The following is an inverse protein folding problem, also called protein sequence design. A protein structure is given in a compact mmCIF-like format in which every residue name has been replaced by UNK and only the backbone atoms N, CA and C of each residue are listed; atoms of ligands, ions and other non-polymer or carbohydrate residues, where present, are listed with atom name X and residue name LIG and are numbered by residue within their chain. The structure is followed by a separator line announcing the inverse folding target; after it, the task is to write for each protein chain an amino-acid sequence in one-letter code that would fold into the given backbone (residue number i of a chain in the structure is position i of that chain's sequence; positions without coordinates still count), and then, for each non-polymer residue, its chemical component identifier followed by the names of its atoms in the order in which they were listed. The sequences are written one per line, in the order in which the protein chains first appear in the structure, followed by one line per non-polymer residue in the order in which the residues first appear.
data_IF_763446598451
#
_entry.id   IF_763446598451
#
_cell.length_a   1.000
_cell.length_b   1.000
_cell.length_c   1.000
_cell.angle_alpha   90.00
_cell.angle_beta   90.00
_cell.angle_gamma   90.00
#
_symmetry.space_group_name_H-M   'P 1'
#
loop_
_entity.id
_entity.type
_entity.pdbx_description
1 polymer ?
#
# COMPACT_ATOMS: atom_id res chain seq x y z
N UNK A 1 -30.03 57.55 -70.48
CA UNK A 1 -28.34 57.06 -70.02
C UNK A 1 -28.48 56.09 -68.97
N UNK A 2 -28.17 55.18 -68.80
CA UNK A 2 -27.65 54.41 -67.21
C UNK A 2 -29.22 53.44 -66.36
N UNK A 3 -29.01 52.30 -67.60
CA UNK A 3 -30.12 51.05 -66.75
C UNK A 3 -29.10 50.60 -65.12
N UNK A 4 -29.95 50.32 -64.12
CA UNK A 4 -29.07 49.62 -63.27
C UNK A 4 -29.16 48.05 -64.01
N UNK A 5 -27.55 47.78 -64.05
CA UNK A 5 -27.13 46.48 -64.21
C UNK A 5 -26.75 45.86 -62.71
N UNK A 6 -27.92 44.94 -63.01
CA UNK A 6 -28.45 43.71 -61.96
C UNK A 6 -27.06 42.77 -61.61
N UNK A 7 -26.29 42.71 -60.96
CA UNK A 7 -25.05 41.57 -61.39
C UNK A 7 -25.29 39.95 -60.44
N UNK A 8 -25.45 39.18 -61.11
CA UNK A 8 -25.91 38.11 -60.88
C UNK A 8 -24.79 37.38 -59.71
N UNK A 9 -23.91 37.71 -58.88
CA UNK A 9 -22.84 37.75 -58.80
C UNK A 9 -23.20 37.84 -56.96
N UNK A 10 -24.14 38.67 -56.62
CA UNK A 10 -24.34 38.97 -55.14
C UNK A 10 -25.83 38.15 -54.41
N UNK A 11 -26.18 37.72 -55.36
CA UNK A 11 -27.48 36.63 -55.48
C UNK A 11 -27.12 34.99 -55.10
N UNK A 12 -25.89 34.58 -55.51
CA UNK A 12 -25.40 33.50 -55.38
C UNK A 12 -24.73 33.77 -54.37
N UNK A 13 -23.85 34.37 -53.89
CA UNK A 13 -23.33 34.45 -52.40
C UNK A 13 -24.31 34.74 -51.14
N UNK A 14 -25.23 35.35 -51.59
CA UNK A 14 -26.63 35.24 -50.17
C UNK A 14 -27.28 33.54 -50.22
N UNK A 15 -26.71 33.42 -51.64
CA UNK A 15 -27.79 31.64 -51.70
C UNK A 15 -26.94 30.84 -50.89
N UNK A 16 -25.56 30.80 -51.14
CA UNK A 16 -24.62 30.19 -50.15
C UNK A 16 -24.43 30.15 -48.44
N UNK A 17 -24.37 31.47 -48.52
CA UNK A 17 -24.32 31.88 -46.75
C UNK A 17 -25.41 31.09 -46.35
N UNK A 18 -26.92 31.55 -46.71
CA UNK A 18 -28.36 31.06 -46.23
C UNK A 18 -28.11 29.36 -46.06
N UNK A 19 -27.20 28.38 -47.39
CA UNK A 19 -27.30 27.19 -47.06
C UNK A 19 -26.15 26.72 -45.92
N UNK A 20 -25.16 27.66 -46.36
CA UNK A 20 -24.03 27.34 -44.89
C UNK A 20 -24.27 27.90 -43.52
N UNK A 21 -25.77 28.16 -43.24
CA UNK A 21 -26.10 28.70 -42.16
C UNK A 21 -27.31 27.71 -41.39
N UNK A 22 -28.09 26.25 -42.75
CA UNK A 22 -28.91 25.58 -42.50
C UNK A 22 -27.58 24.44 -42.29
N UNK A 23 -27.05 24.56 -42.68
CA UNK A 23 -25.70 22.62 -43.15
C UNK A 23 -25.33 22.96 -41.31
N UNK A 24 -24.80 24.46 -40.99
CA UNK A 24 -24.48 24.52 -39.55
C UNK A 24 -25.25 24.54 -38.53
N UNK A 25 -26.61 25.12 -38.46
CA UNK A 25 -27.59 24.32 -37.37
C UNK A 25 -27.75 23.29 -37.81
N UNK A 26 -27.78 22.29 -38.24
CA UNK A 26 -28.29 20.80 -38.41
C UNK A 26 -26.73 19.75 -37.88
N UNK A 27 -25.80 20.19 -38.08
CA UNK A 27 -24.44 20.08 -37.96
C UNK A 27 -24.63 20.29 -36.01
N UNK A 28 -24.92 21.43 -35.58
CA UNK A 28 -24.74 22.01 -34.30
C UNK A 28 -25.50 21.18 -33.23
N UNK A 29 -26.68 20.81 -33.71
CA UNK A 29 -28.10 20.41 -33.36
C UNK A 29 -27.56 18.77 -33.38
N UNK A 30 -26.94 17.60 -34.01
CA UNK A 30 -26.42 17.14 -34.26
C UNK A 30 -25.21 16.49 -32.85
N UNK A 31 -24.37 17.76 -32.99
CA UNK A 31 -23.21 17.70 -32.16
C UNK A 31 -23.96 17.75 -30.92
N UNK A 32 -24.94 18.82 -30.18
CA UNK A 32 -25.76 18.46 -28.90
C UNK A 32 -26.45 17.57 -28.84
N UNK A 33 -26.91 16.75 -29.69
CA UNK A 33 -27.77 15.38 -29.10
C UNK A 33 -26.77 14.57 -29.11
N UNK A 34 -25.27 14.84 -30.07
CA UNK A 34 -24.54 13.69 -29.53
C UNK A 34 -24.36 13.53 -28.14
N UNK A 35 -23.78 15.28 -27.73
CA UNK A 35 -22.90 15.21 -26.50
C UNK A 35 -24.03 15.14 -24.89
N UNK A 36 -25.72 15.04 -25.44
CA UNK A 36 -26.71 14.83 -24.65
C UNK A 36 -26.64 12.85 -24.17
N UNK A 37 -26.42 12.64 -25.61
CA UNK A 37 -26.55 11.09 -25.84
C UNK A 37 -25.30 10.64 -24.87
N UNK A 38 -24.01 10.98 -24.66
CA UNK A 38 -22.71 10.56 -23.80
C UNK A 38 -22.64 11.38 -23.09
N UNK A 39 -23.54 12.42 -22.39
CA UNK A 39 -23.14 12.93 -21.18
C UNK A 39 -24.09 11.82 -20.27
N UNK A 40 -25.50 12.08 -20.45
CA UNK A 40 -26.37 11.06 -19.69
C UNK A 40 -26.09 9.52 -19.50
N UNK A 41 -25.66 8.86 -20.84
CA UNK A 41 -26.01 7.25 -19.92
C UNK A 41 -24.47 6.90 -19.35
N UNK A 42 -23.41 7.51 -19.92
CA UNK A 42 -21.74 7.28 -19.47
C UNK A 42 -21.57 7.79 -17.61
N UNK A 43 -22.12 8.92 -17.87
CA UNK A 43 -21.67 9.27 -16.11
C UNK A 43 -22.58 9.16 -15.27
N UNK A 44 -23.97 9.36 -15.62
CA UNK A 44 -24.60 9.09 -14.39
C UNK A 44 -24.90 8.06 -13.80
N UNK A 45 -24.47 6.51 -14.71
CA UNK A 45 -24.98 5.40 -14.54
C UNK A 45 -23.38 4.97 -13.68
N UNK A 46 -21.96 5.52 -13.93
CA UNK A 46 -20.88 5.04 -12.82
C UNK A 46 -21.22 6.55 -11.65
N UNK A 47 -21.64 7.21 -11.56
CA UNK A 47 -22.28 7.95 -10.09
C UNK A 47 -23.27 7.27 -9.31
N UNK A 48 -23.99 6.65 -9.90
CA UNK A 48 -25.43 5.50 -9.38
C UNK A 48 -24.67 4.14 -8.79
N UNK A 49 -23.31 3.69 -9.76
CA UNK A 49 -23.07 3.00 -8.74
C UNK A 49 -22.26 2.95 -7.60
N UNK A 50 -21.50 4.31 -8.06
CA UNK A 50 -20.47 4.78 -6.31
C UNK A 50 -21.23 5.01 -5.71
N UNK A 51 -22.12 5.73 -5.77
CA UNK A 51 -23.57 5.83 -4.47
C UNK A 51 -23.93 4.87 -3.87
N UNK A 52 -24.75 3.76 -4.61
CA UNK A 52 -24.91 2.42 -4.20
C UNK A 52 -23.54 1.55 -3.77
N UNK A 53 -22.71 1.56 -3.96
CA UNK A 53 -21.70 1.09 -3.42
C UNK A 53 -21.53 1.81 -2.37
N UNK A 54 -21.53 3.24 -1.94
CA UNK A 54 -21.19 4.23 -0.68
C UNK A 54 -22.42 3.72 0.10
N UNK A 55 -23.49 3.48 -0.54
CA UNK A 55 -24.97 3.32 0.68
C UNK A 55 -24.86 2.14 1.05
N UNK A 56 -24.45 0.61 0.07
CA UNK A 56 -24.29 -0.59 0.58
C UNK A 56 -23.05 -0.72 1.76
N UNK A 57 -22.16 0.31 1.81
CA UNK A 57 -20.84 -0.14 2.90
C UNK A 57 -21.09 0.39 4.17
N UNK A 58 -21.13 -1.51 4.86
CA UNK A 58 -20.92 -1.32 6.24
C UNK A 58 -19.52 -1.22 7.20
N UNK A 59 -19.48 -0.38 8.28
CA UNK A 59 -18.33 0.26 8.61
C UNK A 59 -17.76 -0.62 9.40
N UNK A 60 -17.04 -1.47 9.48
CA UNK A 60 -16.66 -2.31 10.61
C UNK A 60 -16.51 -2.27 12.45
N UNK A 61 -16.96 -2.78 13.11
CA UNK A 61 -16.41 -2.02 14.59
C UNK A 61 -14.87 -1.55 14.63
N UNK A 62 -13.57 -2.15 14.31
CA UNK A 62 -12.60 -1.46 14.17
C UNK A 62 -12.45 0.03 13.71
N UNK A 63 -12.98 0.32 12.53
CA UNK A 63 -12.99 1.33 12.11
C UNK A 63 -14.07 2.76 12.74
N UNK A 64 -14.94 2.10 13.55
CA UNK A 64 -15.72 2.87 14.62
C UNK A 64 -14.84 3.02 15.73
N UNK A 65 -14.55 2.18 16.57
CA UNK A 65 -13.76 2.40 17.21
C UNK A 65 -11.93 3.17 17.53
N UNK A 66 -11.48 2.99 15.97
CA UNK A 66 -10.46 3.61 15.69
C UNK A 66 -10.69 5.22 16.02
N UNK A 67 -11.98 5.52 14.88
CA UNK A 67 -12.53 7.28 15.02
C UNK A 67 -12.69 7.34 17.13
N UNK A 68 -13.45 6.66 17.46
CA UNK A 68 -13.80 7.39 19.08
C UNK A 68 -12.63 7.33 19.81
N UNK A 69 -11.40 6.32 19.71
CA UNK A 69 -9.70 6.15 19.99
C UNK A 69 -8.98 7.36 20.17
N UNK A 70 -8.97 7.81 18.55
CA UNK A 70 -8.22 8.15 18.31
C UNK A 70 -8.92 9.92 18.64
N UNK A 71 -10.13 10.29 18.40
CA UNK A 71 -10.54 11.59 18.45
C UNK A 71 -10.80 11.89 19.79
N UNK A 72 -10.59 10.85 20.62
CA UNK A 72 -10.64 11.33 22.46
C UNK A 72 -9.79 10.65 23.58
N UNK A 73 -8.65 10.14 22.65
CA UNK A 73 -7.57 9.59 23.54
C UNK A 73 -6.89 10.78 23.47
N UNK A 74 -5.25 10.33 24.47
CA UNK A 74 -4.37 11.18 24.47
C UNK A 74 -3.61 11.06 23.50
N UNK A 75 -3.49 9.57 23.49
CA UNK A 75 -2.46 8.20 22.72
C UNK A 75 -2.71 8.27 21.49
N UNK A 76 -1.83 8.54 20.36
CA UNK A 76 -2.34 8.96 18.97
C UNK A 76 -1.20 7.80 18.43
N UNK A 77 -1.08 7.66 17.39
CA UNK A 77 -0.32 6.82 16.28
C UNK A 77 1.81 7.26 16.66
N UNK A 78 2.45 6.66 16.60
CA UNK A 78 3.78 7.09 16.65
C UNK A 78 4.17 7.72 15.04
N UNK A 79 3.82 7.13 14.50
CA UNK A 79 4.26 7.47 12.97
C UNK A 79 3.44 8.66 12.90
N UNK A 80 4.44 9.74 11.86
CA UNK A 80 3.51 11.20 11.90
C UNK A 80 2.41 11.04 10.44
N UNK A 81 2.09 11.90 10.19
CA UNK A 81 0.88 12.33 9.07
C UNK A 81 1.62 11.26 7.69
N UNK A 82 2.73 12.24 7.56
CA UNK A 82 3.51 12.06 6.18
C UNK A 82 3.95 10.67 6.46
N UNK A 83 4.21 9.87 7.23
CA UNK A 83 4.81 8.50 7.07
C UNK A 83 3.74 7.78 6.99
N UNK A 84 2.98 8.02 7.58
CA UNK A 84 1.20 7.08 7.37
C UNK A 84 0.49 7.37 6.14
N UNK A 85 0.10 8.27 5.46
CA UNK A 85 -0.22 8.84 4.26
C UNK A 85 0.54 8.06 3.29
N UNK A 86 2.02 7.43 3.17
CA UNK A 86 2.51 6.62 2.12
C UNK A 86 1.82 5.51 2.40
N UNK A 87 1.49 4.62 3.21
CA UNK A 87 1.15 2.94 3.63
C UNK A 87 -0.83 3.61 3.14
N UNK A 88 -1.25 4.50 3.76
CA UNK A 88 -2.74 4.94 3.34
C UNK A 88 -2.69 4.84 2.29
N UNK A 89 -2.23 5.65 1.51
CA UNK A 89 -2.22 5.80 -0.49
C UNK A 89 -2.40 4.32 -0.94
N UNK A 90 -1.57 3.59 -0.51
CA UNK A 90 -1.60 2.12 -1.32
C UNK A 90 -2.66 1.27 -0.45
N UNK A 91 -3.35 1.16 0.57
CA UNK A 91 -4.60 0.39 1.28
C UNK A 91 -6.12 0.96 0.48
N UNK A 92 -5.98 3.00 0.34
CA UNK A 92 -6.35 3.50 -0.32
C UNK A 92 -7.16 2.84 -1.51
N UNK A 93 -6.02 2.10 -2.35
CA UNK A 93 -6.15 1.27 -3.45
C UNK A 93 -6.43 0.03 -3.76
N UNK A 94 -6.06 -0.44 -2.40
CA UNK A 94 -5.72 -1.95 -2.38
C UNK A 94 -6.48 -3.21 -1.07
N UNK A 95 -7.05 -2.34 -0.44
CA UNK A 95 -8.25 -2.91 0.39
C UNK A 95 -9.26 -3.22 0.11
N UNK A 96 -9.95 -4.62 0.30
CA UNK A 96 -9.37 -5.41 1.35
C UNK A 96 -8.00 -6.06 0.94
N UNK A 97 -7.07 -5.91 1.43
CA UNK A 97 -6.09 -6.93 1.40
C UNK A 97 -5.21 -7.37 2.57
N UNK A 98 -4.29 -8.02 2.17
CA UNK A 98 -3.66 -9.48 3.52
C UNK A 98 -2.68 -8.51 3.20
N UNK A 99 -2.69 -7.74 4.98
CA UNK A 99 -1.67 -6.59 5.72
C UNK A 99 -0.95 -7.53 6.53
N UNK A 100 0.12 -7.64 6.58
CA UNK A 100 1.39 -8.29 7.60
C UNK A 100 2.10 -6.86 8.25
N UNK A 101 2.22 -7.00 9.77
CA UNK A 101 2.52 -6.07 10.32
C UNK A 101 3.98 -6.64 11.18
N UNK A 102 4.64 -6.45 11.52
CA UNK A 102 6.23 -6.68 12.18
C UNK A 102 5.58 -5.20 13.54
N UNK A 103 5.20 -5.81 14.17
CA UNK A 103 5.07 -4.30 15.67
C UNK A 103 3.80 -3.97 16.01
N UNK A 104 3.76 -3.77 17.34
CA UNK A 104 1.97 -3.93 17.94
C UNK A 104 2.45 -2.96 19.21
N UNK A 105 1.26 -1.81 18.60
CA UNK A 105 1.52 -0.54 19.09
C UNK A 105 0.38 0.43 19.10
N UNK A 106 0.15 1.94 19.22
CA UNK A 106 -0.58 2.29 18.79
C UNK A 106 -1.46 2.77 17.86
N UNK A 107 -1.01 2.37 16.90
CA UNK A 107 -1.21 2.33 15.57
C UNK A 107 -1.74 1.26 15.00
N UNK A 108 -2.04 0.27 15.60
CA UNK A 108 -2.66 -1.13 14.98
C UNK A 108 -3.94 -0.87 15.16
N UNK A 109 -4.92 -0.29 15.73
CA UNK A 109 -5.76 -0.19 15.92
C UNK A 109 -6.39 0.79 14.35
N UNK A 110 -5.65 1.76 13.59
CA UNK A 110 -5.68 2.22 12.68
C UNK A 110 -5.27 1.80 11.46
N UNK A 111 -4.29 1.04 11.51
CA UNK A 111 -3.96 0.16 10.49
C UNK A 111 -4.99 -0.95 10.23
N UNK A 112 -5.47 -1.45 11.47
CA UNK A 112 -7.29 -2.87 11.19
C UNK A 112 -8.29 -1.67 10.49
N UNK A 113 -8.43 -0.72 11.21
CA UNK A 113 -9.37 0.48 10.54
C UNK A 113 -9.05 1.05 8.89
N UNK A 114 -8.16 0.77 8.79
CA UNK A 114 -7.59 1.58 7.12
C UNK A 114 -7.54 0.19 6.50
N UNK A 115 -7.80 -1.07 6.80
CA UNK A 115 -8.16 -2.39 6.00
C UNK A 115 -9.12 -3.19 6.00
N UNK A 116 -10.44 -2.10 5.57
CA UNK A 116 -11.87 -2.94 6.18
C UNK A 116 -11.58 -4.11 5.26
N UNK A 117 -12.95 -5.68 5.69
CA UNK A 117 -12.93 -6.66 5.60
C UNK A 117 -11.68 -7.01 4.95
N UNK A 118 -10.58 -6.47 5.35
CA UNK A 118 -9.40 -6.89 5.13
C UNK A 118 -8.78 -8.38 6.18
N UNK A 119 -7.36 -9.03 5.60
CA UNK A 119 -6.52 -9.30 7.28
C UNK A 119 -5.75 -8.35 7.43
N UNK A 120 -5.46 -7.88 8.76
CA UNK A 120 -4.38 -7.30 9.29
C UNK A 120 -3.95 -7.77 10.56
N UNK A 121 -2.19 -9.18 10.36
CA UNK A 121 -1.75 -9.34 10.88
C UNK A 121 -0.67 -8.60 11.92
N UNK A 122 -0.80 -8.83 13.12
CA UNK A 122 0.19 -7.89 14.14
C UNK A 122 1.44 -9.13 14.93
N UNK A 123 2.85 -8.86 14.35
CA UNK A 123 3.93 -10.19 15.57
C UNK A 123 5.09 -8.75 16.20
N UNK A 124 4.78 -9.49 17.22
CA UNK A 124 5.42 -8.32 18.10
C UNK A 124 6.51 -9.33 19.17
N UNK A 125 7.41 -9.27 19.23
CA UNK A 125 8.01 -9.88 20.56
C UNK A 125 7.84 -9.62 21.70
N UNK A 126 7.17 -9.19 22.06
CA UNK A 126 6.97 -8.93 24.39
C UNK A 126 5.82 -9.36 23.85
N UNK A 127 5.74 -10.83 25.04
CA UNK A 127 3.88 -11.49 24.97
C UNK A 127 3.27 -10.28 26.08
N UNK A 128 4.02 -9.74 27.08
CA UNK A 128 3.32 -8.83 28.23
C UNK A 128 2.92 -7.87 27.12
N UNK A 129 3.47 -7.24 26.08
CA UNK A 129 3.40 -6.26 25.17
C UNK A 129 1.79 -6.77 24.31
N UNK A 130 1.67 -7.66 24.29
CA UNK A 130 0.46 -8.26 23.05
C UNK A 130 -0.54 -8.56 24.13
N UNK A 131 -0.41 -9.30 25.25
CA UNK A 131 -1.09 -9.11 25.95
C UNK A 131 -1.80 -7.90 26.18
N UNK A 132 -1.03 -6.74 26.81
CA UNK A 132 -1.41 -5.52 26.68
C UNK A 132 -2.78 -4.88 25.89
N UNK A 133 -1.93 -4.96 24.52
CA UNK A 133 -2.43 -3.92 23.70
C UNK A 133 -3.80 -5.14 22.87
N UNK A 134 -3.78 -6.68 22.96
CA UNK A 134 -4.76 -7.12 22.73
C UNK A 134 -6.14 -6.59 23.99
N UNK A 135 -5.79 -6.73 25.18
CA UNK A 135 -6.87 -6.67 25.76
C UNK A 135 -7.60 -5.27 25.68
N UNK A 136 -6.80 -4.22 25.47
CA UNK A 136 -7.35 -2.78 24.70
C UNK A 136 -8.34 -2.59 23.93
N UNK A 137 -7.64 -3.61 23.10
CA UNK A 137 -8.29 -3.68 21.61
C UNK A 137 -8.89 -5.42 21.44
N UNK A 138 -9.59 -5.77 21.48
CA UNK A 138 -9.75 -7.40 21.17
C UNK A 138 -10.08 -7.67 19.61
N UNK A 139 -10.17 -6.59 19.10
CA UNK A 139 -10.53 -6.85 17.29
C UNK A 139 -8.92 -7.10 16.75
N UNK A 140 -7.67 -7.31 17.39
CA UNK A 140 -6.35 -6.72 17.09
C UNK A 140 -6.13 -8.51 16.60
N UNK A 141 -5.71 -9.02 15.74
CA UNK A 141 -5.46 -9.97 15.06
C UNK A 141 -3.60 -10.37 15.71
N UNK A 142 -3.11 -10.34 17.05
CA UNK A 142 -1.58 -10.49 16.99
C UNK A 142 -1.50 -11.84 17.51
N UNK A 143 -0.20 -11.62 17.03
CA UNK A 143 1.19 -12.80 17.75
C UNK A 143 2.69 -12.72 18.46
N UNK A 144 2.62 -13.10 19.55
CA UNK A 144 4.46 -12.71 19.75
C UNK A 144 4.93 -13.67 18.77
N UNK A 145 6.18 -13.08 18.71
CA UNK A 145 7.00 -14.05 17.86
C UNK A 145 8.47 -14.15 18.77
N UNK A 146 9.63 -14.92 18.44
CA UNK A 146 10.61 -14.76 19.04
C UNK A 146 11.50 -14.63 17.99
N UNK A 147 12.60 -14.12 18.41
CA UNK A 147 13.81 -13.29 17.55
C UNK A 147 15.07 -14.17 17.78
N UNK A 148 15.46 -14.84 16.75
CA UNK A 148 17.50 -15.34 17.44
C UNK A 148 18.27 -14.20 16.89
N UNK A 149 18.42 -13.11 16.79
CA UNK A 149 18.81 -12.44 16.07
C UNK A 149 18.93 -11.01 17.21
N UNK A 150 20.57 -10.45 17.06
CA UNK A 150 20.41 -9.71 18.06
C UNK A 150 21.04 -8.35 17.14
N UNK A 151 20.41 -7.03 17.26
CA UNK A 151 21.07 -5.86 16.82
C UNK A 151 22.94 -5.55 16.61
N UNK A 152 23.85 -5.98 17.78
CA UNK A 152 24.87 -6.46 17.51
C UNK A 152 25.73 -7.87 16.62
N UNK A 153 24.42 -8.48 16.20
CA UNK A 153 25.06 -9.01 14.74
C UNK A 153 25.23 -8.52 13.58
N UNK A 154 24.33 -7.81 13.45
CA UNK A 154 24.09 -7.02 12.40
C UNK A 154 25.54 -6.74 11.23
N UNK A 155 26.74 -6.75 11.75
CA UNK A 155 27.54 -6.75 10.61
C UNK A 155 28.02 -8.25 10.35
N UNK A 156 27.92 -9.06 11.41
CA UNK A 156 28.43 -10.32 11.03
C UNK A 156 27.62 -10.87 10.29
N UNK A 157 26.02 -10.79 10.47
CA UNK A 157 25.12 -11.66 9.73
C UNK A 157 25.24 -10.78 8.09
N UNK A 158 25.72 -9.69 8.20
CA UNK A 158 25.65 -9.30 6.26
C UNK A 158 27.07 -9.73 5.70
N UNK A 159 28.36 -10.37 6.46
CA UNK A 159 29.22 -10.66 6.41
C UNK A 159 28.97 -12.45 5.68
N UNK A 160 28.07 -12.69 6.28
CA UNK A 160 27.92 -14.21 6.54
C UNK A 160 26.86 -15.01 5.77
N UNK A 161 25.52 -13.82 5.70
CA UNK A 161 24.62 -14.82 5.04
C UNK A 161 24.97 -15.36 3.64
N UNK A 162 25.48 -14.60 2.84
CA UNK A 162 25.65 -15.20 1.94
C UNK A 162 27.02 -16.17 1.09
N UNK A 163 27.38 -16.60 2.50
CA UNK A 163 27.92 -17.99 2.54
C UNK A 163 27.10 -19.30 3.21
N UNK A 164 26.03 -19.26 3.19
CA UNK A 164 24.72 -20.16 3.59
C UNK A 164 24.76 -19.95 2.38
N UNK A 165 23.86 -21.20 1.83
CA UNK A 165 23.23 -21.35 0.54
C UNK A 165 21.65 -21.18 0.81
N UNK A 166 21.68 -21.77 1.88
CA UNK A 166 19.98 -21.61 2.63
C UNK A 166 19.49 -20.05 3.12
N UNK A 167 20.31 -19.18 2.78
CA UNK A 167 20.34 -17.53 3.06
C UNK A 167 20.11 -16.75 1.46
N UNK A 168 20.49 -17.22 0.62
CA UNK A 168 20.99 -16.98 -0.87
C UNK A 168 19.47 -16.85 -1.30
N UNK A 169 19.29 -15.61 -2.17
CA UNK A 169 17.83 -15.25 -2.65
C UNK A 169 16.93 -16.12 -3.79
N UNK A 170 17.69 -16.95 -3.73
CA UNK A 170 17.34 -17.96 -4.88
C UNK A 170 16.93 -19.35 -4.02
N UNK A 171 17.38 -19.48 -2.76
CA UNK A 171 17.12 -21.07 -2.26
C UNK A 171 16.51 -20.58 -0.63
N UNK A 172 16.12 -19.40 -0.72
CA UNK A 172 16.04 -19.05 0.99
C UNK A 172 14.40 -19.23 0.90
N UNK A 173 13.85 -19.83 2.41
CA UNK A 173 12.97 -20.26 2.61
C UNK A 173 13.07 -19.69 3.90
N UNK A 174 11.59 -19.61 5.01
CA UNK A 174 11.41 -19.10 5.96
C UNK A 174 11.03 -20.17 7.59
N UNK A 175 10.33 -20.87 7.21
CA UNK A 175 9.62 -22.22 7.89
C UNK A 175 10.86 -23.23 7.77
N UNK A 176 10.75 -23.47 9.42
CA UNK A 176 12.03 -24.54 9.87
C UNK A 176 13.38 -24.42 8.82
N UNK A 177 13.69 -22.76 8.56
CA UNK A 177 15.35 -22.86 8.07
C UNK A 177 15.89 -22.55 9.02
N UNK A 178 16.30 -23.46 9.96
CA UNK A 178 17.58 -23.37 10.94
C UNK A 178 19.02 -22.64 10.79
N UNK A 179 19.27 -23.25 9.34
CA UNK A 179 20.67 -22.96 8.93
C UNK A 179 20.70 -21.30 8.64
N UNK A 180 19.78 -20.35 7.83
CA UNK A 180 19.94 -19.22 7.90
C UNK A 180 19.50 -18.50 9.11
N UNK A 181 20.43 -17.63 9.36
CA UNK A 181 20.25 -17.54 11.02
C UNK A 181 19.29 -16.22 10.54
N UNK A 182 19.30 -15.58 9.19
CA UNK A 182 18.06 -14.47 9.04
C UNK A 182 16.94 -14.81 9.12
N UNK A 183 16.45 -16.12 8.74
CA UNK A 183 15.03 -16.16 8.54
C UNK A 183 14.37 -16.61 10.05
N UNK A 184 13.24 -15.81 9.91
CA UNK A 184 12.18 -16.41 11.12
C UNK A 184 11.53 -17.41 10.76
N UNK A 185 12.09 -18.48 11.72
CA UNK A 185 11.48 -19.72 11.59
C UNK A 185 10.41 -20.48 12.38
N UNK A 186 9.80 -19.69 13.28
CA UNK A 186 8.54 -20.08 13.65
C UNK A 186 7.85 -18.88 14.28
N UNK A 187 7.42 -18.52 13.12
CA UNK A 187 5.82 -17.76 12.88
C UNK A 187 4.46 -18.16 12.92
N UNK A 188 3.54 -18.20 13.33
CA UNK A 188 2.58 -18.95 12.79
C UNK A 188 2.70 -19.10 11.50
N UNK A 189 1.36 -20.15 11.19
CA UNK A 189 1.33 -20.50 10.20
C UNK A 189 0.73 -20.30 9.10
N UNK A 190 -0.28 -19.39 9.65
CA UNK A 190 -1.02 -17.85 8.49
C UNK A 190 -0.44 -17.05 8.20
N UNK A 191 1.09 -16.94 9.09
CA UNK A 191 2.14 -16.29 8.53
C UNK A 191 3.01 -16.92 6.84
N UNK A 192 3.25 -17.52 7.24
CA UNK A 192 3.88 -18.92 5.89
C UNK A 192 2.71 -19.36 4.22
N UNK A 193 1.51 -19.45 4.99
CA UNK A 193 0.84 -19.77 3.78
C UNK A 193 -0.26 -18.65 3.16
N UNK A 194 0.43 -17.94 4.03
CA UNK A 194 -1.03 -16.27 2.68
C UNK A 194 0.28 -15.53 1.72
N UNK A 195 -0.10 -15.02 0.90
CA UNK A 195 0.81 -13.72 0.20
C UNK A 195 0.41 -12.50 0.91
N UNK A 196 1.07 -12.02 1.50
CA UNK A 196 0.97 -10.48 1.93
C UNK A 196 0.83 -9.73 0.45
N UNK A 197 0.12 -8.80 0.61
CA UNK A 197 0.18 -7.71 -0.05
C UNK A 197 0.88 -6.30 0.04
N UNK A 198 0.47 -6.29 1.68
CA UNK A 198 1.54 -5.08 2.70
C UNK A 198 2.30 -5.91 3.48
N UNK A 199 3.54 -5.34 3.68
CA UNK A 199 4.56 -5.61 4.89
C UNK A 199 4.59 -4.48 5.35
N UNK A 200 4.73 -4.01 6.60
CA UNK A 200 4.86 -2.75 7.85
C UNK A 200 5.99 -3.75 8.29
N UNK A 201 7.30 -3.06 8.69
CA UNK A 201 8.32 -3.48 9.44
C UNK A 201 8.89 -2.29 10.27
N UNK A 202 7.78 -2.45 11.48
CA UNK A 202 8.39 -1.37 12.42
C UNK A 202 8.30 -1.65 13.74
N UNK A 203 9.03 -3.21 14.05
CA UNK A 203 9.66 -3.85 15.46
C UNK A 203 10.45 -5.00 14.36
N UNK A 204 11.59 -5.40 15.00
CA UNK A 204 11.46 -5.72 16.79
C UNK A 204 11.81 -4.08 16.84
N UNK A 205 12.11 -3.35 18.55
CA UNK A 205 12.58 -2.69 19.46
C UNK A 205 13.79 -1.80 18.33
N UNK A 206 14.71 -2.88 18.74
CA UNK A 206 16.36 -2.44 17.92
C UNK A 206 17.32 -1.07 18.85
N UNK A 207 16.83 -1.22 20.12
CA UNK A 207 17.27 0.07 20.51
C UNK A 207 18.58 -0.04 21.37
N UNK A 208 19.05 -1.66 21.87
CA UNK A 208 19.96 -1.91 22.60
C UNK A 208 20.77 -2.95 21.70
N UNK A 209 22.23 -3.02 22.04
CA UNK A 209 22.96 -4.81 21.25
C UNK A 209 22.27 -5.83 21.30
N UNK A 210 21.74 -6.25 22.46
CA UNK A 210 21.59 -7.65 22.97
C UNK A 210 19.79 -7.59 22.25
N UNK A 211 19.19 -6.37 21.85
CA UNK A 211 17.62 -6.30 21.59
C UNK A 211 17.78 -7.24 20.19
N UNK A 212 16.60 -7.69 19.99
CA UNK A 212 15.74 -7.87 18.58
C UNK A 212 15.82 -6.86 17.56
N UNK A 213 16.67 -6.86 16.57
CA UNK A 213 16.67 -5.74 15.44
C UNK A 213 16.04 -6.21 14.24
N UNK A 214 15.53 -5.70 13.36
CA UNK A 214 14.98 -5.76 11.95
C UNK A 214 15.37 -5.99 11.26
N UNK A 215 16.99 -6.85 11.35
CA UNK A 215 17.57 -7.56 10.50
C UNK A 215 16.41 -8.84 9.71
N UNK A 216 16.19 -9.58 10.77
CA UNK A 216 15.54 -10.50 10.28
C UNK A 216 13.83 -10.52 10.26
N UNK A 217 13.47 -9.80 10.17
CA UNK A 217 12.14 -8.78 9.81
C UNK A 217 12.46 -8.23 8.22
N UNK A 218 13.01 -7.58 7.83
CA UNK A 218 13.21 -7.23 6.54
C UNK A 218 13.83 -8.20 5.66
N UNK A 219 14.97 -9.45 6.23
CA UNK A 219 15.16 -10.50 5.33
C UNK A 219 13.46 -11.43 4.78
N UNK A 220 13.00 -11.48 5.96
CA UNK A 220 11.88 -12.26 5.75
C UNK A 220 11.01 -12.03 5.00
N UNK A 221 10.72 -10.54 4.93
CA UNK A 221 9.67 -9.65 4.57
C UNK A 221 10.23 -10.39 2.63
N UNK A 222 11.33 -10.02 2.57
CA UNK A 222 12.14 -10.42 1.06
C UNK A 222 11.59 -11.39 0.65
N UNK A 223 11.96 -12.60 1.58
CA UNK A 223 11.91 -13.92 1.03
C UNK A 223 10.34 -14.23 1.24
N UNK A 224 9.23 -13.66 1.66
CA UNK A 224 7.87 -13.72 1.42
C UNK A 224 7.54 -13.26 0.02
N UNK A 225 8.07 -11.84 -0.07
CA UNK A 225 7.59 -11.29 -1.13
C UNK A 225 7.59 -12.02 -2.64
N UNK A 226 9.25 -12.53 -2.50
CA UNK A 226 9.91 -13.33 -3.98
C UNK A 226 8.97 -14.84 -3.82
N UNK A 227 8.80 -15.17 -3.19
CA UNK A 227 7.97 -16.22 -2.63
C UNK A 227 6.70 -16.34 -3.20
N UNK A 228 5.87 -14.69 -3.64
CA UNK A 228 4.86 -14.84 -3.98
C UNK A 228 4.42 -15.58 -5.51
N UNK A 229 3.74 -16.78 -5.67
CA UNK A 229 3.04 -17.26 -6.71
C UNK A 229 2.07 -16.26 -7.52
N UNK A 230 0.62 -16.00 -7.32
CA UNK A 230 0.08 -15.06 -7.63
C UNK A 230 0.49 -13.36 -8.30
N UNK A 231 -0.68 -13.02 -9.12
CA UNK A 231 0.20 -11.80 -9.93
C UNK A 231 -0.27 -10.70 -8.26
N UNK A 232 0.92 -9.70 -8.96
CA UNK A 232 1.02 -7.88 -8.28
C UNK A 232 2.59 -8.37 -7.43
N UNK A 233 2.62 -7.32 -6.73
CA UNK A 233 3.94 -6.57 -5.72
C UNK A 233 3.20 -7.16 -4.59
N UNK A 234 4.45 -7.27 -3.74
CA UNK A 234 4.32 -6.92 -2.17
C UNK A 234 5.31 -5.22 -1.73
N UNK A 235 4.24 -4.77 -1.38
CA UNK A 235 4.34 -3.36 -0.60
C UNK A 235 5.20 -3.72 0.22
N UNK A 236 6.49 -3.03 0.61
CA UNK A 236 7.68 -3.56 2.24
C UNK A 236 7.20 -2.30 2.03
N UNK A 237 7.22 -1.78 3.19
CA UNK A 237 7.49 -0.60 4.41
C UNK A 237 8.49 -0.83 5.35
N UNK A 238 9.44 0.27 5.35
CA UNK A 238 10.29 0.20 6.83
C UNK A 238 10.59 1.10 7.44
N UNK A 239 10.42 1.20 8.15
CA UNK A 239 10.48 2.47 9.31
C UNK A 239 12.02 2.27 10.03
N UNK A 240 12.37 3.87 10.48
CA UNK A 240 13.67 3.71 11.25
C UNK A 240 14.86 3.52 10.28
N UNK A 241 14.65 3.83 9.13
CA UNK A 241 15.77 4.03 7.79
C UNK A 241 17.17 4.98 8.17
N UNK A 242 16.90 5.73 8.75
CA UNK A 242 18.10 6.73 9.29
C UNK A 242 18.68 6.24 10.44
N UNK A 243 18.47 4.64 10.75
CA UNK A 243 19.51 3.93 11.50
C UNK A 243 20.29 3.31 10.81
N UNK A 244 21.39 3.14 11.43
CA UNK A 244 22.54 2.57 10.43
C UNK A 244 22.20 1.25 10.08
N UNK A 245 21.57 0.05 10.95
CA UNK A 245 21.45 -1.26 10.21
C UNK A 245 20.35 -1.74 9.60
N UNK A 246 19.10 -0.76 10.18
CA UNK A 246 18.11 -0.76 8.95
C UNK A 246 18.29 -0.16 7.56
N UNK A 247 18.83 0.86 7.52
CA UNK A 247 19.65 1.03 6.40
C UNK A 247 20.12 0.24 5.44
N UNK A 248 21.37 -0.28 5.96
CA UNK A 248 22.66 -1.54 5.74
C UNK A 248 21.63 -2.54 5.14
N UNK A 249 20.71 -2.93 5.93
CA UNK A 249 19.79 -4.23 5.50
C UNK A 249 18.69 -4.12 4.77
N UNK A 250 18.32 -2.42 4.42
CA UNK A 250 17.36 -2.64 3.44
C UNK A 250 17.81 -2.41 2.04
N UNK A 251 19.00 -1.75 2.01
CA UNK A 251 19.83 -1.50 0.59
C UNK A 251 20.81 -2.80 0.30
N UNK A 252 20.63 -3.83 1.00
CA UNK A 252 20.84 -5.72 1.04
C UNK A 252 20.21 -6.11 0.41
N UNK A 253 18.42 -5.97 0.98
CA UNK A 253 17.67 -6.68 0.34
C UNK A 253 16.12 -6.27 -0.19
N UNK A 254 16.42 -4.99 0.07
CA UNK A 254 15.10 -4.27 -0.35
C UNK A 254 15.40 -3.25 -1.79
N UNK A 255 16.61 -3.33 -2.13
CA UNK A 255 17.27 -2.24 -2.88
C UNK A 255 16.93 -2.73 -4.16
N UNK A 256 16.67 -2.22 -5.49
CA UNK A 256 16.19 -2.55 -6.67
C UNK A 256 17.25 -3.39 -7.08
N UNK A 257 18.87 -3.31 -7.34
CA UNK A 257 19.73 -3.93 -7.37
C UNK A 257 19.48 -5.48 -6.81
N UNK A 258 19.03 -6.06 -5.84
CA UNK A 258 18.38 -7.02 -5.95
C UNK A 258 17.10 -7.65 -5.73
N UNK A 259 16.12 -6.73 -6.04
CA UNK A 259 14.53 -7.01 -6.59
C UNK A 259 14.80 -6.32 -8.35
N UNK A 260 13.53 -7.18 -8.75
CA UNK A 260 13.28 -7.06 -10.27
C UNK A 260 12.24 -6.09 -10.29
N UNK A 261 12.37 -5.37 -10.13
CA UNK A 261 12.09 -3.88 -10.64
C UNK A 261 10.46 -3.09 -9.35
N UNK A 262 10.40 -2.06 -9.28
CA UNK A 262 9.67 -0.96 -8.35
C UNK A 262 9.88 -0.13 -8.14
N UNK A 263 8.70 1.05 -7.65
CA UNK A 263 8.57 2.41 -7.27
C UNK A 263 9.45 2.68 -6.14
N UNK A 264 10.63 3.31 -5.92
CA UNK A 264 11.02 3.33 -4.52
C UNK A 264 10.47 5.11 -3.81
N UNK A 265 9.70 5.01 -2.63
CA UNK A 265 9.37 6.39 -1.90
C UNK A 265 9.56 6.62 -0.62
N UNK A 266 10.66 7.88 -0.60
CA UNK A 266 10.83 8.09 1.02
C UNK A 266 10.58 9.12 1.18
N UNK A 267 10.02 9.34 2.67
CA UNK A 267 9.55 10.40 3.43
C UNK A 267 9.64 9.91 4.73
N UNK A 268 10.69 11.09 5.09
CA UNK A 268 11.61 10.87 6.30
C UNK A 268 12.07 9.81 7.19
N UNK A 269 11.76 9.27 7.98
CA UNK A 269 12.28 8.08 8.34
C UNK A 269 12.14 6.79 7.90
N UNK A 270 10.98 7.22 6.95
CA UNK A 270 10.24 5.57 6.72
C UNK A 270 10.67 5.93 4.65
N UNK A 271 10.54 4.35 4.07
CA UNK A 271 11.13 4.17 2.78
C UNK A 271 9.29 3.22 2.58
N UNK A 272 9.44 3.39 1.39
CA UNK A 272 8.68 2.05 0.56
C UNK A 272 9.14 1.24 -0.34
N UNK A 273 8.87 0.21 -1.03
CA UNK A 273 9.31 -0.89 -1.27
C UNK A 273 8.45 -1.72 -2.45
N UNK A 274 8.36 -1.83 -3.84
CA UNK A 274 7.83 -2.85 -4.37
C UNK A 274 8.10 -4.01 -4.65
N UNK A 275 8.32 -5.20 -4.22
CA UNK A 275 8.70 -6.44 -4.45
C UNK A 275 7.66 -7.16 -5.22
#
# INVERSE_FOLDING_TARGET
MKRPQFTPEKSCLLAVALSGLIIGAFLLSNLIRSVDNISSFGLCSLASAKARAAADYDATPAQLQSILHYATSKIVPQQSLAEISVTFDVLKTRSPCNFLVFGLGFDSLMWTSLNPHGTTLFLEEDPKWVQTIVKKAPTLNAHTVQYRTQLQEANSLLKTYRSEPLCSPSKAYLRGNYKCKLALTGLPDEVYDKEWDLIMIDAPRGYFPEAPGRMAAIFSAVVMARGRKGSGVTHVFLHDVDRRVEKMFAEEFLCRKNLVIGCWEATGNFERYSC
#
